data_IF_158633892027
#
_entry.id   IF_158633892027
#
_cell.length_a   1.000
_cell.length_b   1.000
_cell.length_c   1.000
_cell.angle_alpha   90.00
_cell.angle_beta   90.00
_cell.angle_gamma   90.00
#
_symmetry.space_group_name_H-M   'P 1'
#
loop_
_entity.id
_entity.type
_entity.pdbx_description
1 polymer ?
#
# COMPACT_ATOMS: atom_id res chain seq x y z
N UNK A 1 22.90 -0.48 -5.90
CA UNK A 1 22.43 0.56 -4.75
C UNK A 1 22.86 0.25 -3.63
N UNK A 2 22.74 1.14 -3.14
CA UNK A 2 23.03 1.42 -1.75
C UNK A 2 22.10 1.34 -0.64
N UNK A 3 21.60 -0.08 0.33
CA UNK A 3 20.00 -0.42 0.77
C UNK A 3 20.73 -0.57 1.73
N UNK A 4 19.73 -0.49 3.01
CA UNK A 4 20.03 -0.79 4.16
C UNK A 4 18.37 -1.19 4.67
N UNK A 5 18.78 -2.53 5.35
CA UNK A 5 17.81 -3.00 6.32
C UNK A 5 17.26 -2.68 7.52
N UNK A 6 16.16 -1.87 8.39
CA UNK A 6 16.30 -1.57 9.55
C UNK A 6 14.72 -2.49 10.05
N UNK A 7 14.88 -3.10 11.35
CA UNK A 7 13.56 -3.49 12.00
C UNK A 7 13.07 -2.37 12.67
N UNK A 8 11.90 -3.11 12.62
CA UNK A 8 10.69 -2.02 13.34
C UNK A 8 10.17 -2.48 14.59
N UNK A 9 10.32 -4.06 14.93
CA UNK A 9 9.73 -4.37 15.62
C UNK A 9 10.42 -5.85 15.88
N UNK A 10 10.41 -6.97 16.84
CA UNK A 10 11.09 -7.97 17.20
C UNK A 10 10.66 -9.55 16.44
N UNK A 11 9.88 -9.50 15.27
CA UNK A 11 9.10 -10.58 14.32
C UNK A 11 10.24 -10.40 13.17
N UNK A 12 10.82 -11.55 12.54
CA UNK A 12 11.46 -11.20 11.73
C UNK A 12 11.01 -10.61 10.40
N UNK A 13 9.13 -10.75 10.53
CA UNK A 13 8.63 -9.34 9.25
C UNK A 13 8.10 -8.41 9.45
N UNK A 14 9.10 -7.85 10.69
CA UNK A 14 9.13 -6.96 11.10
C UNK A 14 10.45 -5.80 11.07
N UNK A 15 10.11 -5.73 9.45
CA UNK A 15 11.80 -4.79 8.53
C UNK A 15 10.61 -4.24 7.33
N UNK A 16 12.26 -3.01 7.42
CA UNK A 16 11.82 -2.38 6.27
C UNK A 16 12.96 -2.47 5.33
N UNK A 17 13.42 -2.01 3.56
CA UNK A 17 14.51 -1.71 3.56
C UNK A 17 14.31 -0.39 2.83
N UNK A 18 15.59 0.63 3.18
CA UNK A 18 15.37 1.86 2.58
C UNK A 18 16.55 2.38 1.37
N UNK A 19 16.09 2.61 0.75
CA UNK A 19 16.89 3.12 -0.60
C UNK A 19 16.95 4.63 -0.64
N UNK A 20 18.24 4.93 -1.17
CA UNK A 20 18.60 6.87 -1.35
C UNK A 20 18.33 7.52 -0.56
N UNK A 21 17.85 8.66 -0.81
CA UNK A 21 17.66 10.08 0.03
C UNK A 21 16.63 10.91 -1.10
N UNK A 22 15.94 11.64 0.11
CA UNK A 22 15.26 12.66 -0.36
C UNK A 22 13.41 12.57 0.34
N UNK A 23 12.39 13.09 -0.17
CA UNK A 23 11.58 12.91 0.78
C UNK A 23 10.74 11.37 0.33
N UNK A 24 10.47 10.98 1.53
CA UNK A 24 9.76 9.29 1.26
C UNK A 24 8.99 8.74 0.74
N UNK A 25 9.01 8.24 0.13
CA UNK A 25 8.16 7.09 -0.51
C UNK A 25 7.86 5.34 0.26
N UNK A 26 7.03 5.23 0.89
CA UNK A 26 6.56 4.05 1.96
C UNK A 26 5.96 3.21 0.85
N UNK A 27 6.74 1.92 0.19
CA UNK A 27 6.30 0.90 -0.65
C UNK A 27 5.84 -0.39 0.47
N UNK A 28 4.25 -0.47 -0.04
CA UNK A 28 3.59 -1.61 0.71
C UNK A 28 3.11 -2.51 -0.52
N UNK A 29 3.98 -3.96 -0.53
CA UNK A 29 4.02 -5.00 -1.49
C UNK A 29 2.27 -5.27 -1.08
N UNK A 30 1.69 -6.42 -2.30
CA UNK A 30 0.69 -6.67 -2.19
C UNK A 30 0.55 -8.13 -2.30
N UNK A 31 -0.36 -9.11 -2.28
CA UNK A 31 -0.27 -10.84 -2.47
C UNK A 31 -1.43 -10.96 -1.30
N UNK A 32 -2.51 -10.58 -1.22
CA UNK A 32 -3.58 -10.84 -0.17
C UNK A 32 -3.50 -11.25 0.80
N UNK A 33 -2.47 -10.30 0.95
CA UNK A 33 -2.07 -10.38 2.77
C UNK A 33 -1.48 -11.96 3.02
N UNK A 34 -0.86 -12.58 2.43
CA UNK A 34 -0.36 -14.06 2.59
C UNK A 34 1.15 -14.03 2.33
N UNK A 35 1.49 -15.00 3.20
CA UNK A 35 3.25 -15.06 3.56
C UNK A 35 3.82 -15.31 2.48
N UNK A 36 3.43 -16.09 1.56
CA UNK A 36 3.95 -16.37 -0.05
C UNK A 36 4.48 -14.98 -0.75
N UNK A 37 4.09 -14.19 -0.59
CA UNK A 37 4.64 -12.78 -0.99
C UNK A 37 5.17 -12.30 -0.11
N UNK A 38 6.52 -10.90 -0.68
CA UNK A 38 6.81 -10.32 0.54
C UNK A 38 7.31 -8.72 -0.52
N UNK A 39 8.43 -8.14 0.14
CA UNK A 39 8.66 -6.89 -0.34
C UNK A 39 9.90 -7.04 -1.66
N UNK A 40 10.11 -7.83 -1.54
CA UNK A 40 10.54 -8.02 -3.08
C UNK A 40 9.84 -7.84 -4.63
N UNK A 41 8.05 -7.39 -4.27
CA UNK A 41 7.14 -7.27 -5.69
C UNK A 41 7.80 -5.68 -5.67
N UNK A 42 8.23 -5.31 -5.04
CA UNK A 42 8.51 -3.51 -5.20
C UNK A 42 9.28 -3.38 -5.29
N UNK A 43 10.25 -3.64 -5.22
CA UNK A 43 11.82 -4.11 -5.46
C UNK A 43 12.17 -2.71 -6.68
N UNK A 44 11.58 -3.20 -8.18
CA UNK A 44 11.67 -2.19 -9.25
C UNK A 44 11.28 -0.90 -9.28
N UNK A 45 10.40 -0.68 -8.28
CA UNK A 45 9.53 0.28 -8.07
C UNK A 45 10.58 1.11 -7.15
N UNK A 46 11.51 0.93 -5.97
CA UNK A 46 12.02 1.07 -5.14
C UNK A 46 13.20 1.90 -5.90
N UNK A 47 13.69 0.87 -6.30
CA UNK A 47 14.88 1.27 -7.43
C UNK A 47 14.59 2.45 -9.11
N UNK A 48 13.07 3.01 -9.61
CA UNK A 48 12.72 3.62 -10.09
C UNK A 48 12.36 5.27 -9.38
N UNK A 49 12.01 4.96 -8.13
CA UNK A 49 11.91 5.97 -6.86
C UNK A 49 13.38 6.66 -6.80
N UNK A 50 14.31 5.97 -6.49
CA UNK A 50 15.77 6.41 -6.16
C UNK A 50 16.33 7.59 -7.36
N UNK A 51 15.62 6.44 -8.16
CA UNK A 51 16.47 7.53 -9.80
C UNK A 51 15.94 8.71 -10.06
N UNK A 52 14.68 8.74 -9.31
CA UNK A 52 14.10 10.26 -9.59
C UNK A 52 13.93 11.22 -8.03
N UNK A 53 15.14 10.76 -7.40
CA UNK A 53 15.96 11.57 -6.09
C UNK A 53 14.79 11.26 -5.20
N UNK A 54 14.07 10.34 -5.14
CA UNK A 54 13.17 10.09 -3.70
C UNK A 54 13.82 8.74 -3.01
N UNK A 55 13.80 9.00 -1.44
CA UNK A 55 13.97 8.03 -0.32
C UNK A 55 12.95 7.08 -0.42
N UNK A 56 13.33 5.37 -0.48
CA UNK A 56 12.15 4.47 -0.93
C UNK A 56 12.33 3.50 0.41
N UNK A 57 11.46 3.60 1.61
CA UNK A 57 11.03 2.92 2.31
C UNK A 57 10.27 1.45 2.06
N UNK A 58 10.68 0.63 1.42
CA UNK A 58 10.01 -0.90 1.26
C UNK A 58 10.17 -1.48 2.17
N UNK A 59 8.82 -2.17 3.01
CA UNK A 59 8.44 -2.62 3.83
C UNK A 59 7.78 -4.30 3.90
N UNK A 60 8.22 -4.55 4.72
CA UNK A 60 7.21 -6.22 5.12
C UNK A 60 7.04 -6.00 6.47
N UNK A 61 6.00 -6.90 6.38
CA UNK A 61 4.67 -6.87 8.08
C UNK A 61 4.55 -8.57 8.13
N UNK A 62 4.28 -8.69 8.89
CA UNK A 62 3.43 -10.05 9.28
C UNK A 62 1.97 -10.33 8.48
N UNK A 63 2.07 -11.68 7.85
CA UNK A 63 0.55 -11.45 6.84
C UNK A 63 0.23 -13.31 7.50
N UNK A 64 -1.09 -13.55 6.66
CA UNK A 64 -1.75 -14.75 7.15
C UNK A 64 -0.72 -15.93 6.84
N UNK A 65 -0.34 -16.63 7.55
CA UNK A 65 0.32 -17.70 7.54
C UNK A 65 2.11 -17.16 8.33
N UNK A 66 2.16 -16.10 8.73
CA UNK A 66 3.37 -15.94 9.79
C UNK A 66 2.78 -15.16 10.31
N UNK A 67 1.70 -15.24 11.22
CA UNK A 67 1.31 -14.28 12.49
C UNK A 67 0.43 -12.80 12.23
N UNK A 68 0.12 -12.56 10.98
CA UNK A 68 -0.44 -11.60 10.87
C UNK A 68 -2.09 -11.86 10.36
N UNK A 69 -2.75 -10.64 9.50
CA UNK A 69 -3.95 -10.61 9.67
C UNK A 69 -4.99 -9.43 10.83
N UNK A 70 -6.15 -8.88 10.81
CA UNK A 70 -6.50 -7.65 11.73
C UNK A 70 -5.96 -8.42 12.96
N UNK A 71 -5.51 -7.49 13.87
CA UNK A 71 -5.14 -6.14 14.02
C UNK A 71 -3.03 -6.17 13.51
N UNK A 72 -2.86 -7.17 13.82
CA UNK A 72 -1.08 -7.43 13.68
C UNK A 72 -0.93 -6.82 12.62
N UNK A 73 -1.27 -6.93 11.51
CA UNK A 73 -0.91 -6.44 9.76
C UNK A 73 -1.09 -5.06 9.91
N UNK A 74 -2.10 -4.53 10.20
CA UNK A 74 -2.36 -3.38 10.48
C UNK A 74 -1.45 -2.37 11.30
N UNK A 75 -0.78 -3.03 12.29
CA UNK A 75 -0.53 -2.74 13.39
C UNK A 75 1.54 -2.76 13.03
N UNK A 76 1.74 -3.42 12.05
CA UNK A 76 3.22 -3.46 11.68
C UNK A 76 3.25 -2.64 10.39
N UNK A 77 2.43 -2.19 9.85
CA UNK A 77 2.02 -1.08 8.53
C UNK A 77 2.33 -0.05 9.38
N UNK A 78 1.74 0.29 10.42
CA UNK A 78 1.64 1.53 11.09
C UNK A 78 3.14 1.48 12.02
N UNK A 79 3.73 0.71 12.58
CA UNK A 79 4.92 0.86 12.96
C UNK A 79 6.24 1.01 12.25
N UNK A 80 5.77 0.41 11.17
CA UNK A 80 6.43 0.39 9.82
C UNK A 80 7.22 2.05 9.19
N UNK A 81 5.37 2.46 9.48
CA UNK A 81 5.92 4.19 9.01
C UNK A 81 6.10 4.88 9.93
N UNK A 82 5.86 4.75 11.48
CA UNK A 82 6.39 5.39 12.63
C UNK A 82 7.99 5.40 12.84
N UNK A 83 8.23 3.95 12.18
CA UNK A 83 10.02 3.89 12.40
C UNK A 83 10.52 4.81 11.75
N UNK A 84 10.17 5.71 10.37
CA UNK A 84 10.99 7.30 9.71
C UNK A 84 11.39 7.55 10.63
N UNK A 85 10.23 7.86 12.17
CA UNK A 85 10.91 9.16 13.37
C UNK A 85 12.14 8.79 13.50
N UNK A 86 13.18 7.91 13.60
CA UNK A 86 14.12 7.41 14.10
C UNK A 86 15.45 7.49 13.02
N UNK A 87 14.85 7.23 12.07
CA UNK A 87 15.90 7.34 10.56
C UNK A 87 16.21 9.00 9.82
N UNK A 88 17.60 8.72 9.39
CA UNK A 88 17.67 10.18 8.80
C UNK A 88 16.75 10.14 7.23
N UNK A 89 15.96 10.57 7.82
CA UNK A 89 15.27 10.92 5.91
C UNK A 89 14.37 12.01 6.16
N UNK A 90 14.37 12.93 4.77
CA UNK A 90 13.25 13.95 4.46
C UNK A 90 11.48 13.74 4.89
N UNK A 91 11.03 14.05 6.15
CA UNK A 91 9.91 13.49 6.49
C UNK A 91 8.96 14.85 6.17
N UNK A 92 9.27 15.66 5.22
CA UNK A 92 8.65 17.23 4.82
C UNK A 92 7.18 16.42 3.96
N UNK A 93 7.30 14.82 3.36
CA UNK A 93 6.86 14.53 2.62
C UNK A 93 7.02 13.30 2.38
N UNK A 94 5.55 12.10 2.91
CA UNK A 94 5.62 10.86 3.26
C UNK A 94 4.77 10.18 2.54
N UNK A 95 4.74 9.73 1.30
CA UNK A 95 3.89 9.10 0.36
C UNK A 95 3.51 7.51 0.90
N UNK A 96 2.54 7.24 0.88
CA UNK A 96 2.10 5.53 0.83
C UNK A 96 1.82 5.37 -0.31
N UNK A 97 2.63 4.05 -1.07
CA UNK A 97 2.11 4.13 -2.16
C UNK A 97 2.16 2.03 -1.98
N UNK A 98 0.99 1.59 -2.43
CA UNK A 98 1.08 0.03 -2.32
C UNK A 98 -0.34 -0.66 -3.70
N UNK A 99 0.50 -1.57 -3.58
CA UNK A 99 0.02 -2.19 -4.65
C UNK A 99 -0.91 -3.39 -4.08
N UNK A 100 -2.26 -3.29 -4.49
CA UNK A 100 -3.50 -4.27 -4.53
C UNK A 100 -3.54 -4.14 -3.21
N UNK A 101 -3.49 -5.75 -2.10
CA UNK A 101 -3.58 -5.64 -0.78
C UNK A 101 -2.62 -4.42 -0.14
N UNK A 102 -1.47 -3.96 -0.51
CA UNK A 102 -0.85 -3.11 -0.17
C UNK A 102 -1.54 -1.59 -0.34
N UNK A 103 -1.79 -1.70 -1.03
CA UNK A 103 -3.33 -0.58 -2.00
C UNK A 103 -3.93 -0.14 -0.71
N UNK A 104 -4.53 -1.22 -0.14
CA UNK A 104 -5.50 -1.48 0.98
C UNK A 104 -4.82 -0.61 1.97
N UNK A 105 -4.14 -1.29 2.38
CA UNK A 105 -3.07 -0.53 4.00
C UNK A 105 -2.21 0.52 3.25
N UNK A 106 -2.23 1.43 2.48
CA UNK A 106 -1.54 2.53 1.90
C UNK A 106 -2.62 3.42 2.36
N UNK A 107 -4.22 3.06 1.69
CA UNK A 107 -5.14 3.82 2.10
C UNK A 107 -5.14 4.09 3.49
N UNK A 108 -5.58 2.76 4.14
CA UNK A 108 -5.62 2.83 5.79
C UNK A 108 -4.72 3.31 6.30
N UNK A 109 -3.41 3.08 6.00
CA UNK A 109 -2.39 4.04 6.81
C UNK A 109 -2.35 5.60 7.12
N UNK A 110 -2.98 6.58 5.96
CA UNK A 110 -3.24 7.90 5.57
C UNK A 110 -4.43 7.91 7.07
N UNK A 111 -5.78 6.61 7.24
CA UNK A 111 -6.76 7.35 8.31
C UNK A 111 -6.16 6.65 9.90
N UNK A 112 -5.03 6.44 10.39
CA UNK A 112 -4.66 6.21 11.29
C UNK A 112 -4.73 7.82 12.60
N UNK A 113 -4.99 7.41 13.65
CA UNK A 113 -5.23 8.38 14.96
C UNK A 113 -3.88 8.68 15.19
N UNK A 114 -3.51 10.03 15.36
CA UNK A 114 -2.33 10.57 16.47
C UNK A 114 -0.89 9.67 15.49
N UNK A 115 -0.92 9.25 14.40
CA UNK A 115 0.26 8.88 14.07
C UNK A 115 1.80 9.58 14.41
N UNK A 116 2.56 9.08 14.83
CA UNK A 116 4.12 9.40 15.00
C UNK A 116 4.85 10.28 13.32
N UNK A 117 4.48 9.42 12.44
CA UNK A 117 4.97 9.86 11.22
C UNK A 117 3.36 9.92 10.52
N UNK A 118 3.12 11.00 10.18
CA UNK A 118 1.89 10.83 9.17
C UNK A 118 2.25 11.21 7.68
N UNK A 119 1.49 10.17 6.98
CA UNK A 119 1.01 10.57 5.67
C UNK A 119 0.80 11.00 4.87
N UNK A 120 1.17 11.42 3.85
CA UNK A 120 0.88 13.13 3.43
C UNK A 120 0.29 12.87 2.30
N UNK A 121 0.55 11.84 1.37
CA UNK A 121 -0.61 11.50 0.19
C UNK A 121 -0.57 10.06 -0.05
N UNK A 122 -1.44 9.37 -0.42
CA UNK A 122 -1.21 8.30 -0.81
C UNK A 122 -1.69 7.74 -2.13
N UNK A 123 -0.86 6.45 -2.40
CA UNK A 123 -1.23 6.01 -4.01
C UNK A 123 -1.52 4.67 -3.82
N UNK A 124 -3.20 4.33 -4.37
CA UNK A 124 -3.11 3.01 -4.66
C UNK A 124 -3.34 2.24 -5.80
N UNK A 125 -2.39 1.23 -5.95
CA UNK A 125 -2.55 0.74 -7.13
C UNK A 125 -3.43 -0.73 -7.08
N UNK A 126 -4.42 -0.66 -8.16
CA UNK A 126 -5.49 -1.98 -7.60
C UNK A 126 -5.83 -2.16 -6.50
N UNK A 127 -6.32 -1.30 -5.57
CA UNK A 127 -6.67 -1.53 -3.88
C UNK A 127 -7.42 -2.22 -4.10
N UNK A 128 -7.94 -3.07 -2.81
CA UNK A 128 -8.69 -3.44 -2.49
C UNK A 128 -9.36 -2.86 -1.17
N UNK A 129 -10.22 -1.51 -1.78
CA UNK A 129 -10.21 -0.46 -1.07
C UNK A 129 -11.68 -0.28 -0.29
N UNK A 130 -12.50 -1.38 -0.07
CA UNK A 130 -13.64 -1.83 0.27
C UNK A 130 -13.22 -3.40 0.00
N UNK A 131 -13.44 -3.71 1.63
CA UNK A 131 -13.50 -5.28 2.00
C UNK A 131 -14.69 -5.72 2.44
N UNK A 132 -16.01 -4.95 2.19
CA UNK A 132 -17.12 -5.69 2.59
C UNK A 132 -17.39 -5.84 0.79
N UNK A 133 -17.01 -5.19 0.07
CA UNK A 133 -17.36 -5.31 -0.93
C UNK A 133 -16.69 -6.50 -1.64
N UNK A 134 -15.37 -6.49 -1.49
CA UNK A 134 -14.38 -7.66 -1.91
C UNK A 134 -14.70 -8.87 -0.78
N UNK A 135 -14.95 -9.51 0.17
CA UNK A 135 -16.17 -10.30 0.45
C UNK A 135 -16.86 -10.85 -0.26
N UNK A 136 -17.96 -9.65 -0.37
CA UNK A 136 -19.67 -10.24 -1.26
C UNK A 136 -18.95 -10.91 -2.65
N UNK A 137 -17.99 -10.73 -3.18
CA UNK A 137 -17.27 -11.16 -4.26
C UNK A 137 -16.29 -12.04 -4.12
N UNK A 138 -16.15 -12.79 -2.76
CA UNK A 138 -15.85 -13.35 -2.85
C UNK A 138 -14.00 -13.56 -3.19
N UNK A 139 -13.40 -12.48 -3.37
CA UNK A 139 -12.00 -12.39 -3.74
C UNK A 139 -10.97 -13.41 -2.88
N UNK A 140 -10.05 -14.05 -4.12
CA UNK A 140 -9.43 -15.02 -3.47
C UNK A 140 -9.54 -16.12 -2.16
N UNK A 141 -10.94 -16.48 -2.96
CA UNK A 141 -11.59 -17.81 -2.03
C UNK A 141 -11.61 -17.30 -0.42
N UNK A 142 -12.41 -16.18 0.06
CA UNK A 142 -12.67 -15.82 1.28
C UNK A 142 -11.23 -15.45 2.14
N UNK A 143 -10.93 -14.73 1.18
CA UNK A 143 -8.97 -14.14 1.69
C UNK A 143 -9.49 -12.94 2.76
N UNK A 144 -10.79 -12.20 2.54
CA UNK A 144 -11.10 -11.16 3.42
C UNK A 144 -11.43 -11.34 4.29
N UNK A 145 -12.19 -12.94 4.89
CA UNK A 145 -12.67 -12.76 6.18
C UNK A 145 -11.41 -13.71 6.98
N UNK A 146 -10.96 -14.27 6.32
CA UNK A 146 -9.60 -15.14 6.92
C UNK A 146 -8.25 -14.23 7.61
N UNK A 147 -8.52 -12.54 6.37
CA UNK A 147 -7.41 -11.36 6.87
C UNK A 147 -7.93 -10.78 8.47
N UNK A 148 -9.23 -10.19 7.93
CA UNK A 148 -10.25 -10.00 9.22
C UNK A 148 -10.07 -10.41 10.53
N UNK A 149 -10.58 -11.72 10.64
CA UNK A 149 -9.85 -12.36 11.87
C UNK A 149 -11.11 -12.61 12.75
N UNK A 150 -12.25 -12.11 12.36
CA UNK A 150 -13.44 -12.05 12.98
C UNK A 150 -13.87 -10.42 13.57
N UNK A 151 -12.78 -9.45 13.12
CA UNK A 151 -12.92 -8.48 13.11
C UNK A 151 -13.95 -7.25 12.15
N UNK A 152 -14.67 -6.46 12.89
CA UNK A 152 -15.22 -5.86 11.93
C UNK A 152 -14.33 -5.09 11.32
N UNK A 153 -15.14 -5.03 9.43
CA UNK A 153 -14.48 -4.36 8.43
C UNK A 153 -14.05 -3.02 8.94
N UNK A 154 -14.53 -1.95 9.15
CA UNK A 154 -14.53 -0.68 9.63
C UNK A 154 -13.18 -0.50 10.28
N UNK A 155 -12.30 -1.69 10.67
CA UNK A 155 -11.12 -1.42 11.57
C UNK A 155 -9.82 -1.29 10.77
N UNK A 156 -10.02 -1.86 9.50
CA UNK A 156 -9.51 -2.50 8.13
C UNK A 156 -9.99 -1.51 6.67
N UNK A 157 -10.69 -1.29 6.26
CA UNK A 157 -11.61 -1.21 5.19
C UNK A 157 -11.51 0.48 4.85
N UNK A 158 -10.67 0.66 4.11
CA UNK A 158 -10.09 2.00 3.88
C UNK A 158 -11.66 3.05 3.78
N UNK A 159 -12.56 2.33 2.52
CA UNK A 159 -13.95 3.29 1.92
C UNK A 159 -14.68 3.86 3.74
N UNK A 160 -14.71 2.77 4.71
CA UNK A 160 -14.99 2.78 6.03
C UNK A 160 -14.91 3.72 6.69
N UNK A 161 -13.64 3.92 6.41
CA UNK A 161 -12.14 4.82 6.91
C UNK A 161 -12.69 6.53 6.10
N UNK A 162 -13.52 6.64 5.67
CA UNK A 162 -12.86 8.13 4.52
C UNK A 162 -13.93 9.07 6.24
N UNK A 163 -13.09 10.30 5.50
CA UNK A 163 -12.29 11.05 4.70
C UNK A 163 -10.77 10.36 4.97
N UNK A 164 -10.33 10.66 3.89
CA UNK A 164 -8.42 10.45 3.80
C UNK A 164 -7.49 11.36 4.52
N UNK A 165 -8.47 12.55 4.66
CA UNK A 165 -7.75 13.65 4.77
C UNK A 165 -6.53 14.17 4.46
N UNK A 166 -5.49 13.52 3.05
CA UNK A 166 -4.83 14.28 2.17
C UNK A 166 -5.32 13.67 0.92
N UNK A 167 -4.29 14.33 -0.31
CA UNK A 167 -4.06 13.90 -1.77
C UNK A 167 -4.38 12.16 -1.73
N UNK A 168 -4.91 11.47 -2.83
CA UNK A 168 -4.89 10.43 -3.33
C UNK A 168 -4.90 10.58 -4.86
N UNK A 169 -4.20 9.32 -5.37
CA UNK A 169 -4.19 8.75 -6.58
C UNK A 169 -4.64 7.27 -6.46
N UNK A 170 -5.32 7.34 -7.42
CA UNK A 170 -5.61 5.41 -7.69
C UNK A 170 -5.44 5.38 -8.98
N UNK A 171 -4.51 4.18 -9.58
CA UNK A 171 -4.02 3.88 -10.42
C UNK A 171 -5.16 2.46 -10.74
N UNK A 172 -5.38 1.91 -12.12
CA UNK A 172 -6.23 0.51 -12.41
C UNK A 172 -6.04 0.22 -13.17
N UNK A 173 -5.93 -1.44 -13.73
CA UNK A 173 -5.95 -1.78 -14.94
C UNK A 173 -7.53 -2.18 -15.81
N UNK A 174 -7.68 -1.31 -16.44
CA UNK A 174 -8.95 -2.07 -17.31
C UNK A 174 -9.19 -3.22 -17.06
N UNK A 175 -8.07 -4.32 -17.72
CA UNK A 175 -8.77 -5.76 -17.41
C UNK A 175 -7.97 -6.45 -16.25
N UNK A 176 -8.09 -5.81 -15.57
CA UNK A 176 -7.80 -5.96 -13.90
C UNK A 176 -9.19 -7.22 -13.72
N UNK A 177 -8.38 -8.95 -13.57
CA UNK A 177 -9.36 -9.54 -13.24
C UNK A 177 -9.07 -10.41 -11.77
N UNK A 178 -8.41 -9.42 -10.77
CA UNK A 178 -7.90 -9.80 -9.82
C UNK A 178 -8.70 -9.04 -8.63
N UNK A 179 -8.65 -8.00 -9.13
CA UNK A 179 -9.22 -7.01 -8.46
C UNK A 179 -9.81 -6.45 -9.09
N UNK A 180 -11.58 -6.38 -9.00
CA UNK A 180 -12.41 -5.36 -9.92
C UNK A 180 -11.78 -3.68 -9.79
N UNK A 181 -12.03 -2.94 -11.01
CA UNK A 181 -12.02 -2.05 -11.22
C UNK A 181 -13.28 -1.11 -10.31
N UNK A 182 -14.61 -1.55 -10.44
CA UNK A 182 -15.72 -1.17 -9.73
C UNK A 182 -15.03 -0.64 -7.89
N UNK A 183 -14.35 -1.22 -7.24
CA UNK A 183 -13.67 -0.97 -5.96
C UNK A 183 -13.07 0.20 -6.46
N UNK A 184 -12.16 0.23 -6.76
CA UNK A 184 -10.98 1.96 -7.21
C UNK A 184 -12.66 2.89 -7.96
N UNK A 185 -13.43 2.91 -8.60
CA UNK A 185 -14.40 3.26 -9.01
C UNK A 185 -15.26 3.98 -7.89
N UNK A 186 -15.57 3.03 -7.36
CA UNK A 186 -16.05 3.50 -5.85
C UNK A 186 -15.84 4.41 -5.16
N UNK A 187 -14.30 4.13 -4.57
CA UNK A 187 -13.53 4.56 -3.67
C UNK A 187 -13.45 6.00 -4.12
N UNK A 188 -13.06 6.13 -5.59
CA UNK A 188 -12.79 7.78 -5.95
C UNK A 188 -13.98 8.39 -6.39
N UNK A 189 -15.18 7.54 -6.14
CA UNK A 189 -16.23 8.55 -6.15
C UNK A 189 -16.44 9.51 -4.66
N UNK A 190 -16.44 8.45 -3.23
CA UNK A 190 -16.48 8.71 -2.19
C UNK A 190 -15.66 9.50 -1.38
N UNK A 191 -14.40 9.18 -2.33
CA UNK A 191 -13.19 10.17 -1.03
C UNK A 191 -12.49 11.20 -2.30
N UNK A 192 -13.20 11.57 -3.43
CA UNK A 192 -12.52 12.87 -4.16
C UNK A 192 -11.41 12.11 -4.79
N UNK A 193 -10.81 11.19 -4.58
CA UNK A 193 -9.33 10.61 -5.35
C UNK A 193 -9.52 11.15 -6.54
N UNK A 194 -8.62 11.21 -7.25
CA UNK A 194 -8.12 11.16 -8.52
C UNK A 194 -8.10 9.39 -9.05
N UNK A 195 -8.57 8.91 -10.32
CA UNK A 195 -8.60 7.72 -10.32
C UNK A 195 -7.85 7.48 -12.08
N UNK A 196 -6.84 7.29 -12.07
CA UNK A 196 -6.59 6.70 -13.69
C UNK A 196 -6.86 5.63 -14.13
N UNK A 197 -7.05 4.88 -15.14
CA UNK A 197 -7.39 3.66 -15.63
C UNK A 197 -6.61 3.11 -16.81
N UNK A 198 -5.66 2.51 -17.40
CA UNK A 198 -5.49 2.01 -18.48
C UNK A 198 -6.28 1.14 -18.82
N UNK A 199 -6.99 1.24 -19.96
CA UNK A 199 -7.83 0.73 -20.29
C UNK A 199 -7.49 -1.50 -20.46
N UNK A 200 -6.12 -1.24 -21.19
CA UNK A 200 -5.67 -2.61 -21.60
C UNK A 200 -4.36 -3.34 -20.60
N UNK A 201 -4.47 -2.61 -19.80
CA UNK A 201 -3.60 -3.23 -18.18
C UNK A 201 -4.41 -4.16 -17.82
N UNK A 202 -3.14 -4.99 -17.13
CA UNK A 202 -3.92 -6.31 -16.07
C UNK A 202 -3.97 -5.64 -14.26
N UNK A 203 -3.61 -6.50 -14.19
CA UNK A 203 -3.58 -6.55 -12.37
C UNK A 203 -1.81 -5.60 -12.19
N UNK A 204 -0.92 -6.52 -12.96
CA UNK A 204 0.25 -6.72 -12.55
C UNK A 204 1.57 -5.24 -13.03
N UNK A 205 1.00 -4.94 -14.44
CA UNK A 205 0.97 -3.49 -15.03
C UNK A 205 2.02 -2.46 -14.06
N UNK A 206 1.06 -2.52 -12.47
CA UNK A 206 1.94 -1.54 -11.84
C UNK A 206 3.15 -1.54 -11.59
N UNK A 207 3.75 -2.98 -11.65
CA UNK A 207 4.94 -3.10 -10.82
C UNK A 207 6.11 -3.31 -11.86
N UNK A 208 5.72 -2.71 -12.85
CA UNK A 208 7.08 -2.30 -14.07
C UNK A 208 6.85 -1.03 -14.21
N UNK A 209 8.34 0.00 -13.89
CA UNK A 209 8.85 0.99 -14.34
C UNK A 209 8.47 1.57 -15.63
N UNK A 210 8.13 0.59 -16.79
CA UNK A 210 8.42 1.14 -17.90
C UNK A 210 6.84 1.20 -18.28
N UNK A 211 5.67 1.13 -17.63
CA UNK A 211 4.19 0.78 -17.45
C UNK A 211 3.83 2.35 -17.50
N UNK A 212 2.57 2.46 -18.53
CA UNK A 212 1.96 3.79 -18.28
C UNK A 212 1.59 4.23 -16.41
N UNK A 213 0.63 3.19 -15.92
CA UNK A 213 0.07 3.01 -14.54
C UNK A 213 1.56 3.73 -13.60
N UNK A 214 2.58 3.03 -13.67
CA UNK A 214 3.52 3.64 -12.42
C UNK A 214 4.45 4.82 -13.44
N UNK A 215 4.00 5.20 -14.59
CA UNK A 215 4.38 6.26 -14.94
C UNK A 215 3.22 7.25 -14.39
N UNK A 216 2.52 7.41 -14.38
CA UNK A 216 1.33 8.12 -14.22
C UNK A 216 1.34 8.55 -12.49
N UNK A 217 1.86 7.37 -11.52
CA UNK A 217 2.08 7.44 -10.30
C UNK A 217 3.49 8.61 -10.11
N UNK A 218 4.75 8.26 -11.35
CA UNK A 218 5.47 9.24 -10.64
C UNK A 218 5.26 10.73 -11.29
N UNK A 219 4.51 10.40 -12.22
CA UNK A 219 4.29 12.34 -12.32
C UNK A 219 3.48 12.91 -11.62
N UNK A 220 2.56 12.28 -10.76
CA UNK A 220 1.69 12.86 -9.39
C UNK A 220 2.81 13.30 -8.52
N UNK A 221 3.67 12.34 -8.08
CA UNK A 221 4.35 12.76 -7.14
C UNK A 221 5.18 13.71 -7.31
#
# INVERSE_FOLDING_TARGET
MASQRHNYGDDPSQYGVLYGEGPVAVLIHGGFWKAEYDLTLMDALAEDLVARGWAAWNIEFRRLGNGGGVPETLEDVGAAIDHLATLDVDRSRVVAIGHSAGGQLAAWAATRENPHVAVTGVVSQAGVLDLQRAAELNLSNGIVERFLKGHPSSLASPIERLPLGVPALLTHGGRDDIVPLEISERFALESGATLIVEPDEDHFGHLDPGNALWKAVTAWL
#
